data_IF_947476955412
#
_entry.id   IF_947476955412
#
_cell.length_a   1.000
_cell.length_b   1.000
_cell.length_c   1.000
_cell.angle_alpha   90.00
_cell.angle_beta   90.00
_cell.angle_gamma   90.00
#
_symmetry.space_group_name_H-M   'P 1'
#
loop_
_entity.id
_entity.type
_entity.pdbx_description
1 polymer ?
#
# COMPACT_ATOMS: atom_id res chain seq x y z
N UNK A 1 25.06 -2.47 9.44
CA UNK A 1 23.50 -2.05 9.11
C UNK A 1 23.45 -2.95 8.01
N UNK A 2 22.76 -4.14 8.26
CA UNK A 2 22.18 -4.91 6.52
C UNK A 2 22.10 -3.91 5.56
N UNK A 3 22.33 -3.87 4.58
CA UNK A 3 22.15 -3.31 3.39
C UNK A 3 20.62 -3.63 2.84
N UNK A 4 20.06 -5.07 3.40
CA UNK A 4 18.76 -5.59 3.08
C UNK A 4 17.75 -3.91 3.93
N UNK A 5 18.05 -4.59 4.84
CA UNK A 5 17.22 -3.13 5.53
C UNK A 5 17.64 -2.03 5.43
N UNK A 6 18.34 -1.47 4.69
CA UNK A 6 18.97 -0.22 4.22
C UNK A 6 17.33 0.10 2.91
N UNK A 7 17.33 -0.57 2.13
CA UNK A 7 16.66 -0.77 1.16
C UNK A 7 15.58 -0.70 1.65
N UNK A 8 14.60 -1.59 2.60
CA UNK A 8 13.43 -2.12 3.32
C UNK A 8 13.06 -0.52 3.72
N UNK A 9 14.07 0.08 4.40
CA UNK A 9 13.83 1.41 5.03
C UNK A 9 13.71 2.69 4.03
N UNK A 10 14.58 2.38 3.10
CA UNK A 10 14.26 3.54 1.80
C UNK A 10 13.13 3.31 0.67
N UNK A 11 12.44 2.04 1.13
CA UNK A 11 10.76 1.96 0.17
C UNK A 11 10.05 2.00 1.43
N UNK A 12 10.29 1.88 2.86
CA UNK A 12 9.12 2.75 3.71
C UNK A 12 9.07 4.27 3.99
N UNK A 13 10.55 4.94 3.88
CA UNK A 13 10.43 6.33 4.21
C UNK A 13 10.03 6.85 2.19
N UNK A 14 10.62 6.45 1.54
CA UNK A 14 9.83 6.18 0.31
C UNK A 14 8.35 6.68 0.03
N UNK A 15 7.57 5.89 0.41
CA UNK A 15 6.07 5.40 1.14
C UNK A 15 5.55 6.76 2.25
N UNK A 16 6.53 6.74 3.27
CA UNK A 16 6.29 7.84 4.28
C UNK A 16 6.78 9.31 3.60
N UNK A 17 7.10 9.71 2.81
CA UNK A 17 7.73 10.80 1.66
C UNK A 17 7.36 11.53 0.73
N UNK A 18 5.93 10.77 0.49
CA UNK A 18 4.90 11.48 -0.66
C UNK A 18 4.03 10.70 -0.99
N UNK A 19 3.69 8.91 -0.32
CA UNK A 19 2.35 8.06 -0.86
C UNK A 19 2.05 7.96 0.31
N UNK A 20 0.38 8.34 0.44
CA UNK A 20 -0.53 8.58 1.63
C UNK A 20 -0.99 7.04 1.42
N UNK A 21 -0.85 6.84 2.59
CA UNK A 21 -1.39 5.57 3.15
C UNK A 21 -2.03 4.50 2.43
N UNK A 22 -3.16 5.37 1.45
CA UNK A 22 -3.63 4.45 1.00
C UNK A 22 -3.18 3.08 -0.21
N UNK A 23 -2.12 3.97 -0.57
CA UNK A 23 -1.53 3.03 -1.61
C UNK A 23 -0.79 2.23 -1.23
N UNK A 24 -0.05 2.00 -0.53
CA UNK A 24 0.98 1.03 0.60
C UNK A 24 -0.53 0.16 1.34
N UNK A 25 -1.29 0.64 1.57
CA UNK A 25 -2.24 -0.57 1.72
C UNK A 25 -3.00 -1.22 0.52
N UNK A 26 -3.25 -0.80 -0.47
CA UNK A 26 -3.44 -1.36 -2.06
C UNK A 26 -2.34 -2.33 -2.22
N UNK A 27 -0.98 -1.90 -2.15
CA UNK A 27 0.18 -2.84 -2.67
C UNK A 27 0.09 -4.42 -1.77
N UNK A 28 0.18 -4.00 0.00
CA UNK A 28 -0.22 -5.16 0.60
C UNK A 28 -1.66 -6.02 0.59
N UNK A 29 -2.36 -5.50 0.06
CA UNK A 29 -3.73 -6.50 -0.45
C UNK A 29 -3.45 -6.89 -2.34
N UNK A 30 -2.95 -6.42 -2.88
CA UNK A 30 -2.54 -7.08 -3.77
C UNK A 30 -1.50 -7.91 -4.01
N UNK A 31 -0.49 -7.93 -3.06
CA UNK A 31 0.58 -8.67 -3.08
C UNK A 31 0.28 -9.92 -2.00
N UNK A 32 -0.70 -9.49 -1.22
CA UNK A 32 -1.27 -10.89 -0.26
C UNK A 32 -2.36 -11.63 -1.33
N UNK A 33 -3.04 -10.89 -2.04
CA UNK A 33 -4.50 -11.62 -3.31
C UNK A 33 -3.75 -12.41 -4.15
N UNK A 34 -2.35 -12.30 -4.81
CA UNK A 34 -2.02 -12.65 -6.13
C UNK A 34 -0.78 -13.30 -5.71
N UNK A 35 0.19 -12.97 -4.85
CA UNK A 35 1.45 -13.77 -4.40
C UNK A 35 1.34 -14.38 -2.96
N UNK A 36 2.33 -15.31 -2.51
CA UNK A 36 2.31 -15.37 -1.40
C UNK A 36 3.19 -14.63 -1.02
N UNK A 37 3.94 -13.61 -0.98
CA UNK A 37 4.95 -12.87 -0.25
C UNK A 37 4.51 -11.74 0.98
N UNK A 38 3.06 -12.06 1.23
CA UNK A 38 2.48 -11.68 1.98
C UNK A 38 1.26 -12.19 2.84
N UNK A 39 1.55 -12.20 3.89
CA UNK A 39 -0.06 -13.51 4.51
C UNK A 39 -0.32 -12.02 5.46
N UNK A 40 -1.90 -12.03 5.36
CA UNK A 40 -2.36 -11.24 6.14
C UNK A 40 -3.49 -11.93 6.94
N UNK A 41 -3.04 -11.86 8.32
CA UNK A 41 -3.76 -12.40 9.41
C UNK A 41 -5.30 -11.32 9.69
N UNK A 42 -6.25 -11.65 10.72
CA UNK A 42 -7.11 -10.95 11.02
C UNK A 42 -6.80 -10.07 11.67
N UNK A 43 -7.42 -8.99 11.83
CA UNK A 43 -8.26 -8.58 10.46
C UNK A 43 -8.25 -8.17 9.14
N UNK A 44 -7.06 -8.19 9.13
CA UNK A 44 -6.95 -7.16 7.47
C UNK A 44 -6.71 -8.59 6.22
N UNK A 45 -7.10 -9.47 6.76
CA UNK A 45 -7.20 -10.57 5.82
C UNK A 45 -8.42 -10.28 4.60
N UNK A 46 -9.29 -9.23 5.30
CA UNK A 46 -10.31 -8.34 4.10
C UNK A 46 -9.50 -7.87 3.00
N UNK A 47 -8.50 -7.39 3.09
CA UNK A 47 -8.14 -6.53 2.14
C UNK A 47 -7.17 -7.59 1.02
N UNK A 48 -7.67 -8.65 1.13
CA UNK A 48 -7.53 -9.87 0.12
C UNK A 48 -8.95 -9.66 -0.92
N UNK A 49 -10.05 -9.07 -0.16
CA UNK A 49 -10.92 -9.44 -1.24
C UNK A 49 -11.42 -8.27 -2.16
N UNK A 50 -11.86 -9.03 -3.41
CA UNK A 50 -11.73 -8.19 -4.50
C UNK A 50 -12.61 -6.36 -4.64
N UNK A 51 -13.63 -6.77 -3.92
CA UNK A 51 -14.22 -5.46 -3.48
C UNK A 51 -13.48 -4.70 -2.52
N UNK A 52 -12.52 -4.93 -1.42
CA UNK A 52 -11.97 -4.14 -0.28
C UNK A 52 -11.18 -3.54 -1.27
N UNK A 53 -10.46 -4.39 -2.11
CA UNK A 53 -9.15 -3.66 -2.73
C UNK A 53 -9.78 -2.86 -4.32
N UNK A 54 -10.86 -2.90 -4.49
CA UNK A 54 -11.50 -1.86 -5.46
C UNK A 54 -12.10 -0.29 -4.57
N UNK A 55 -12.17 -0.45 -3.44
CA UNK A 55 -12.72 0.71 -2.69
C UNK A 55 -11.16 1.41 -2.48
N UNK A 56 -10.14 0.68 -1.52
CA UNK A 56 -8.91 0.88 -1.61
C UNK A 56 -8.15 1.42 -2.35
N UNK A 57 -8.86 0.83 -3.52
CA UNK A 57 -8.14 1.61 -4.92
C UNK A 57 -8.47 3.02 -5.52
N UNK A 58 -9.78 2.64 -5.30
CA UNK A 58 -10.75 4.34 -5.44
C UNK A 58 -10.39 5.08 -4.69
N UNK A 59 -9.99 4.94 -3.82
CA UNK A 59 -9.81 6.18 -2.06
C UNK A 59 -8.22 6.60 -2.58
N UNK A 60 -7.50 5.51 -2.92
CA UNK A 60 -5.92 5.84 -3.41
C UNK A 60 -5.75 6.68 -4.83
N UNK A 61 -6.53 6.41 -5.17
CA UNK A 61 -6.73 7.30 -6.94
C UNK A 61 -7.41 8.74 -6.33
N UNK A 62 -8.01 8.78 -6.15
CA UNK A 62 -8.72 10.22 -5.38
C UNK A 62 -7.33 11.11 -4.77
N UNK A 63 -6.98 10.51 -3.52
CA UNK A 63 -6.01 11.06 -2.95
C UNK A 63 -4.48 11.10 -3.98
N UNK A 64 -4.04 9.84 -4.74
CA UNK A 64 -2.75 10.29 -5.51
C UNK A 64 -3.60 11.32 -6.50
N UNK A 65 -4.67 12.03 -6.96
CA UNK A 65 -4.66 12.65 -7.85
C UNK A 65 -4.99 14.36 -7.08
N UNK A 66 -5.70 14.42 -5.81
CA UNK A 66 -5.67 15.37 -4.61
C UNK A 66 -4.15 15.79 -4.25
N UNK A 67 -3.32 15.13 -4.26
CA UNK A 67 -1.96 15.22 -3.71
C UNK A 67 -1.30 15.97 -4.98
N UNK A 68 -1.76 15.82 -6.18
CA UNK A 68 -1.66 16.39 -7.98
C UNK A 68 -1.39 17.74 -7.95
N UNK A 69 -3.02 17.96 -7.07
CA UNK A 69 -3.57 19.10 -7.39
C UNK A 69 -3.44 20.36 -6.40
N UNK A 70 -2.64 21.15 -6.87
CA UNK A 70 -2.50 22.77 -5.80
C UNK A 70 -3.62 23.02 -5.48
N UNK A 71 -4.00 23.51 -3.90
CA UNK A 71 -4.67 24.14 -3.47
C UNK A 71 -4.27 25.61 -3.43
#
# INVERSE_FOLDING_TARGET
MDVALGYVAALAVSTAAGLNAYLPLLLLGLLSRYTDLVDLASPWSRLQEPWVLAAVGALALVDFVGDKVPS
#
